data_IF_546941205036
#
_entry.id   IF_546941205036
#
_cell.length_a   1.000
_cell.length_b   1.000
_cell.length_c   1.000
_cell.angle_alpha   90.00
_cell.angle_beta   90.00
_cell.angle_gamma   90.00
#
_symmetry.space_group_name_H-M   'P 1'
#
loop_
_entity.id
_entity.type
_entity.pdbx_description
1 polymer ?
#
# COMPACT_ATOMS: atom_id res chain seq x y z
N UNK A 1 5.18 -15.19 28.54
CA UNK A 1 4.04 -15.30 27.36
C UNK A 1 3.29 -14.07 28.16
N UNK A 2 2.63 -12.81 27.19
CA UNK A 2 1.37 -12.28 27.47
C UNK A 2 0.88 -12.66 27.91
N UNK A 3 -0.15 -12.56 29.08
CA UNK A 3 -1.65 -12.61 29.59
C UNK A 3 -2.46 -12.85 28.43
N UNK A 4 -2.40 -11.70 27.10
CA UNK A 4 -3.84 -11.80 26.36
C UNK A 4 -3.53 -12.69 25.13
N UNK A 5 -2.64 -13.61 24.90
CA UNK A 5 -2.32 -14.16 23.69
C UNK A 5 -2.32 -16.09 24.40
N UNK A 6 -3.13 -16.47 23.56
CA UNK A 6 -3.34 -18.10 23.97
C UNK A 6 -2.84 -18.39 22.59
N UNK A 7 -2.19 -20.00 22.83
CA UNK A 7 -1.98 -21.05 21.06
C UNK A 7 -3.21 -21.83 21.51
N UNK A 8 -3.46 -22.22 20.36
CA UNK A 8 -4.72 -23.38 20.77
C UNK A 8 -4.83 -24.50 19.66
N UNK A 9 -4.94 -25.71 19.19
CA UNK A 9 -5.28 -26.46 18.25
C UNK A 9 -7.02 -26.40 18.41
N UNK A 10 -7.43 -26.12 17.48
CA UNK A 10 -9.18 -26.73 17.21
C UNK A 10 -9.91 -28.16 17.13
N UNK A 11 -10.73 -28.44 16.88
CA UNK A 11 -10.70 -29.62 17.07
C UNK A 11 -10.57 -30.31 15.45
N UNK A 12 -10.35 -29.66 14.25
CA UNK A 12 -9.87 -29.69 12.74
C UNK A 12 -8.21 -29.93 13.05
N UNK A 13 -7.47 -30.13 14.29
CA UNK A 13 -6.11 -29.74 14.01
C UNK A 13 -5.45 -28.30 13.55
N UNK A 14 -5.99 -27.12 13.32
CA UNK A 14 -5.55 -25.96 12.98
C UNK A 14 -4.88 -25.21 13.91
N UNK A 15 -3.84 -24.79 13.47
CA UNK A 15 -2.95 -23.74 14.87
C UNK A 15 -3.63 -22.71 14.97
N UNK A 16 -4.32 -21.71 15.61
CA UNK A 16 -5.16 -20.79 16.28
C UNK A 16 -4.21 -19.58 17.46
N UNK A 17 -4.17 -18.32 16.91
CA UNK A 17 -3.65 -17.47 18.08
C UNK A 17 -4.83 -17.09 18.48
N UNK A 18 -5.30 -17.27 19.60
CA UNK A 18 -6.64 -16.25 20.36
C UNK A 18 -6.03 -14.84 21.33
N UNK A 19 -6.42 -13.84 21.02
CA UNK A 19 -6.26 -12.37 21.63
C UNK A 19 -7.50 -12.43 22.28
N UNK A 20 -6.79 -11.52 23.69
CA UNK A 20 -8.20 -11.37 24.83
C UNK A 20 -7.44 -11.19 26.11
N UNK A 21 -7.84 -9.71 26.72
CA UNK A 21 -7.47 -9.31 27.79
C UNK A 21 -7.92 -10.27 29.04
N UNK A 22 -6.55 -11.02 29.55
CA UNK A 22 -6.51 -12.03 30.85
C UNK A 22 -6.58 -13.16 29.90
N UNK A 23 -6.64 -13.88 28.56
CA UNK A 23 -7.30 -15.21 28.16
C UNK A 23 -6.20 -15.94 28.78
N UNK A 24 -4.95 -15.45 29.01
CA UNK A 24 -3.44 -16.95 29.10
C UNK A 24 -3.22 -16.60 30.52
N UNK A 25 -3.77 -15.77 31.43
CA UNK A 25 -3.53 -15.41 32.86
C UNK A 25 -3.78 -16.91 33.56
N UNK A 26 -3.00 -17.79 34.40
CA UNK A 26 -2.66 -18.41 34.83
C UNK A 26 -3.19 -19.75 33.82
N UNK A 27 -3.23 -19.62 32.72
CA UNK A 27 -3.50 -20.74 31.50
C UNK A 27 -2.05 -21.86 31.70
N UNK A 28 -2.31 -23.00 31.59
CA UNK A 28 -1.39 -24.07 31.45
C UNK A 28 -1.37 -25.05 30.04
N UNK A 29 -0.42 -25.24 29.68
CA UNK A 29 -0.34 -26.44 28.50
C UNK A 29 -1.92 -27.40 28.61
N UNK A 30 -2.53 -27.30 27.81
CA UNK A 30 -3.63 -28.55 27.67
C UNK A 30 -4.50 -28.18 28.67
N UNK A 31 -4.98 -27.05 29.05
CA UNK A 31 -6.34 -26.17 29.37
C UNK A 31 -7.04 -26.25 28.19
N UNK A 32 -7.96 -25.98 28.12
CA UNK A 32 -9.32 -24.92 27.66
C UNK A 32 -9.08 -23.32 27.58
N UNK A 33 -8.85 -22.90 26.25
CA UNK A 33 -9.26 -21.54 26.52
C UNK A 33 -10.43 -21.18 26.90
N UNK A 34 -10.60 -19.89 27.46
CA UNK A 34 -12.12 -18.89 27.91
C UNK A 34 -12.84 -18.70 26.56
N UNK A 35 -13.93 -18.95 25.49
CA UNK A 35 -14.32 -18.52 24.66
C UNK A 35 -14.56 -17.29 25.01
N UNK A 36 -15.05 -16.74 26.17
CA UNK A 36 -15.80 -15.56 26.69
C UNK A 36 -15.08 -14.63 26.72
N UNK A 37 -13.43 -14.51 26.56
CA UNK A 37 -12.97 -13.67 26.64
C UNK A 37 -12.21 -13.68 25.12
N UNK A 38 -12.06 -13.95 24.21
CA UNK A 38 -11.71 -14.58 23.03
C UNK A 38 -12.35 -12.82 22.20
N UNK A 39 -11.21 -11.97 22.21
CA UNK A 39 -11.39 -10.71 21.52
C UNK A 39 -11.28 -10.92 19.45
N UNK A 40 -10.30 -12.37 19.47
CA UNK A 40 -10.24 -12.13 18.45
C UNK A 40 -9.15 -13.41 17.68
N UNK A 41 -9.53 -13.90 16.77
CA UNK A 41 -9.27 -15.16 16.42
C UNK A 41 -8.01 -15.40 15.44
N UNK A 42 -7.28 -15.38 15.08
CA UNK A 42 -6.16 -15.75 13.97
C UNK A 42 -6.13 -17.45 13.33
N UNK A 43 -6.28 -17.87 12.48
CA UNK A 43 -5.52 -18.80 11.81
C UNK A 43 -4.34 -18.58 11.31
N UNK A 44 -3.37 -19.35 12.32
CA UNK A 44 -2.31 -19.06 11.80
C UNK A 44 -1.36 -19.45 10.67
N UNK A 45 -1.82 -20.16 9.44
CA UNK A 45 -1.51 -20.64 8.29
C UNK A 45 -2.08 -19.37 7.48
N UNK A 46 -2.88 -18.43 7.79
CA UNK A 46 -3.32 -17.13 6.64
C UNK A 46 -1.99 -16.42 6.93
N UNK A 47 -1.38 -16.50 8.06
CA UNK A 47 -0.31 -15.36 7.77
C UNK A 47 1.23 -16.02 7.53
N UNK A 48 2.22 -15.18 6.12
CA UNK A 48 3.41 -15.62 6.06
C UNK A 48 4.51 -15.31 6.97
N UNK A 49 4.54 -14.06 7.59
CA UNK A 49 5.33 -14.19 8.88
C UNK A 49 5.14 -14.72 10.20
N UNK A 50 4.77 -15.98 10.64
CA UNK A 50 3.72 -16.49 11.61
C UNK A 50 4.88 -16.03 12.80
N UNK A 51 6.00 -16.15 12.90
CA UNK A 51 7.16 -16.29 13.72
C UNK A 51 6.58 -14.62 14.58
N UNK A 52 6.81 -13.51 13.77
CA UNK A 52 7.04 -12.33 13.72
C UNK A 52 5.54 -11.99 14.11
N UNK A 53 4.40 -12.60 13.90
CA UNK A 53 2.94 -12.43 14.64
C UNK A 53 3.02 -12.77 15.88
N UNK A 54 3.54 -13.94 16.36
CA UNK A 54 3.65 -14.53 17.70
C UNK A 54 4.54 -13.56 18.08
N UNK A 55 5.68 -13.21 18.18
CA UNK A 55 6.72 -12.33 18.59
C UNK A 55 5.91 -10.79 18.69
N UNK A 56 5.25 -10.10 17.98
CA UNK A 56 4.66 -8.84 18.42
C UNK A 56 3.12 -9.03 19.27
N UNK A 57 2.41 -10.00 18.83
CA UNK A 57 1.28 -10.32 20.25
C UNK A 57 1.83 -10.59 21.55
N UNK A 58 3.35 -11.35 21.37
CA UNK A 58 3.90 -11.62 23.01
C UNK A 58 4.25 -9.49 23.75
N UNK A 59 4.80 -9.00 22.75
CA UNK A 59 4.83 -7.41 23.54
C UNK A 59 4.49 -6.18 23.41
N UNK A 60 3.08 -6.45 22.92
CA UNK A 60 2.21 -5.37 22.27
C UNK A 60 1.02 -5.52 23.96
N UNK A 61 0.53 -4.59 24.05
CA UNK A 61 -0.94 -4.11 24.92
C UNK A 61 -1.66 -4.48 24.47
N UNK A 62 -3.08 -5.15 25.21
CA UNK A 62 -3.97 -5.43 24.71
C UNK A 62 -4.61 -3.94 24.41
N UNK A 63 -4.60 -2.79 24.49
CA UNK A 63 -4.71 -1.18 24.42
C UNK A 63 -4.43 -1.41 22.97
N UNK A 64 -2.95 -1.20 23.21
CA UNK A 64 -2.71 -1.32 21.10
C UNK A 64 -3.20 -2.17 20.68
N UNK A 65 -3.39 -3.44 20.50
CA UNK A 65 -3.86 -3.91 19.63
C UNK A 65 -5.25 -3.80 19.55
N UNK A 66 -6.09 -3.67 20.45
CA UNK A 66 -7.91 -2.59 20.32
C UNK A 66 -7.19 -1.89 19.55
N UNK A 67 -6.72 -0.91 19.47
CA UNK A 67 -6.28 0.30 18.95
C UNK A 67 -6.30 -0.13 16.91
N UNK A 68 -5.16 -0.95 17.34
CA UNK A 68 -5.15 -1.13 15.64
C UNK A 68 -5.88 -2.39 15.37
N UNK A 69 -6.78 -3.05 15.86
CA UNK A 69 -8.24 -3.65 15.03
C UNK A 69 -9.14 -2.86 14.98
N UNK A 70 -9.48 -1.94 15.76
CA UNK A 70 -10.55 -0.87 15.17
C UNK A 70 -10.12 -0.24 14.08
N UNK A 71 -8.77 0.55 13.72
CA UNK A 71 -8.53 1.26 12.94
C UNK A 71 -8.70 0.23 11.74
N UNK A 72 -8.35 -1.07 11.68
CA UNK A 72 -8.17 -1.84 10.32
C UNK A 72 -9.93 -2.54 10.08
N UNK A 73 -10.70 -2.52 11.19
CA UNK A 73 -11.80 -2.68 10.88
C UNK A 73 -12.78 -1.56 10.03
N UNK A 74 -12.34 -0.07 10.56
CA UNK A 74 -12.61 0.78 10.20
C UNK A 74 -12.37 0.68 8.49
N UNK A 75 -10.96 0.90 8.48
CA UNK A 75 -10.66 0.67 7.47
C UNK A 75 -11.15 -0.50 5.91
N UNK A 76 -11.73 -1.68 6.19
CA UNK A 76 -12.32 -2.73 5.86
C UNK A 76 -13.45 -2.47 5.22
N UNK A 77 -14.41 -0.93 6.22
CA UNK A 77 -15.96 -0.70 6.26
C UNK A 77 -15.83 0.31 5.46
N UNK A 78 -14.38 1.22 5.03
CA UNK A 78 -14.47 2.46 4.55
C UNK A 78 -14.17 1.91 2.98
N UNK A 79 -13.31 0.98 2.48
CA UNK A 79 -13.02 0.61 1.68
C UNK A 79 -13.44 -0.28 0.68
N UNK A 80 -14.77 -1.22 1.82
CA UNK A 80 -16.00 -2.15 1.03
C UNK A 80 -14.84 -3.21 0.89
N UNK A 81 -14.33 -3.70 0.90
CA UNK A 81 -12.97 -4.91 0.87
C UNK A 81 -12.26 -5.30 1.54
N UNK A 82 -11.97 -6.56 1.90
CA UNK A 82 -11.58 -7.20 3.12
C UNK A 82 -9.46 -7.16 2.68
N UNK A 83 -8.99 -6.93 3.31
CA UNK A 83 -7.50 -6.68 3.80
C UNK A 83 -6.65 -8.14 4.00
N UNK A 84 -5.53 -8.62 3.85
CA UNK A 84 -4.58 -9.16 3.96
C UNK A 84 -4.57 -9.54 5.10
N UNK A 85 -4.93 -10.49 6.19
CA UNK A 85 -4.51 -10.81 7.03
C UNK A 85 -3.15 -10.17 7.79
N UNK A 86 -2.09 -10.50 7.05
CA UNK A 86 -0.99 -9.81 7.23
C UNK A 86 -0.78 -8.02 7.98
N UNK A 87 -1.56 -7.63 7.67
CA UNK A 87 -2.06 -5.85 7.87
C UNK A 87 -2.12 -5.61 10.02
N UNK A 88 -2.22 -6.97 10.49
CA UNK A 88 -2.71 -6.88 11.83
C UNK A 88 -1.00 -7.03 12.40
N UNK A 89 -0.41 -7.69 11.48
CA UNK A 89 1.21 -7.37 11.60
C UNK A 89 1.71 -6.36 11.66
N UNK A 90 1.68 -5.85 10.23
CA UNK A 90 2.57 -4.59 9.98
C UNK A 90 1.73 -3.35 10.44
N UNK A 91 0.86 -3.33 10.41
CA UNK A 91 0.62 -2.17 10.94
C UNK A 91 0.36 -1.60 12.66
N UNK A 92 0.03 -2.79 13.49
CA UNK A 92 0.02 -2.61 14.67
C UNK A 92 1.67 -2.10 15.23
N UNK A 93 2.45 -3.33 14.36
CA UNK A 93 3.92 -2.82 14.85
C UNK A 93 4.59 -1.48 14.82
N UNK A 94 4.44 -0.96 13.41
CA UNK A 94 4.21 0.20 12.97
C UNK A 94 3.36 1.54 14.03
N UNK A 95 2.61 1.18 14.25
CA UNK A 95 1.91 2.12 15.33
C UNK A 95 2.38 2.52 16.78
N UNK A 96 2.81 0.74 17.16
CA UNK A 96 3.25 1.03 18.29
C UNK A 96 4.84 1.46 18.33
N UNK A 97 5.31 1.46 17.45
CA UNK A 97 6.72 2.38 17.10
C UNK A 97 6.38 3.61 16.94
N UNK A 98 5.54 4.00 16.16
CA UNK A 98 5.14 5.30 15.62
C UNK A 98 5.09 6.67 17.39
N UNK A 99 3.86 5.65 17.89
CA UNK A 99 3.76 6.07 19.08
C UNK A 99 4.90 6.53 19.96
N UNK A 100 5.71 5.28 20.27
CA UNK A 100 6.49 5.35 21.26
C UNK A 100 7.87 6.47 20.83
N UNK A 101 8.11 6.42 19.69
CA UNK A 101 8.99 7.49 18.70
C UNK A 101 8.53 8.97 19.20
N UNK A 102 7.13 9.16 18.63
CA UNK A 102 6.32 10.46 19.23
C UNK A 102 6.25 11.14 20.40
N UNK A 103 6.45 9.91 21.30
CA UNK A 103 6.70 10.23 22.79
C UNK A 103 7.74 10.94 22.90
N UNK A 104 9.06 10.32 22.23
CA UNK A 104 10.48 10.97 22.58
C UNK A 104 10.70 11.68 21.49
N UNK A 105 9.60 12.65 20.91
CA UNK A 105 9.65 13.95 20.35
C UNK A 105 10.79 13.41 18.54
N UNK A 106 10.25 12.36 18.27
CA UNK A 106 10.97 11.85 17.25
C UNK A 106 10.00 11.81 16.31
N UNK A 107 10.23 12.78 15.44
CA UNK A 107 9.34 13.33 14.33
C UNK A 107 10.14 12.30 12.31
N UNK A 108 9.66 11.23 11.84
CA UNK A 108 9.89 10.79 10.49
C UNK A 108 8.92 11.94 9.87
N UNK A 109 10.14 12.00 8.51
CA UNK A 109 9.38 12.99 7.69
C UNK A 109 8.72 11.91 6.26
N UNK A 110 7.63 11.25 5.87
CA UNK A 110 7.36 11.16 4.69
C UNK A 110 7.83 11.50 3.61
N UNK A 111 8.94 10.95 2.94
CA UNK A 111 9.05 11.84 1.51
C UNK A 111 8.59 11.86 0.39
N UNK A 112 7.16 10.75 0.77
CA UNK A 112 6.37 10.71 -0.41
C UNK A 112 4.89 11.12 0.14
N UNK A 113 5.08 11.78 0.93
CA UNK A 113 3.56 12.15 1.65
C UNK A 113 2.49 13.09 0.78
N UNK A 114 2.93 13.69 -0.14
CA UNK A 114 2.52 14.47 -1.52
C UNK A 114 1.75 13.12 -2.34
N UNK A 115 2.55 12.34 -2.83
CA UNK A 115 2.20 11.29 -4.12
C UNK A 115 1.26 10.23 -3.24
N UNK A 116 1.53 9.92 -2.31
CA UNK A 116 0.16 9.10 -1.01
C UNK A 116 -1.02 9.74 -1.31
N UNK A 117 -0.85 11.46 -0.66
CA UNK A 117 -2.02 11.84 -0.83
C UNK A 117 -2.87 12.01 -2.10
N UNK A 118 -2.04 11.69 -3.46
CA UNK A 118 -2.51 11.98 -5.10
C UNK A 118 -3.39 10.29 -5.13
N UNK A 119 -1.64 9.30 -4.88
CA UNK A 119 -2.16 8.30 -5.68
C UNK A 119 -3.32 7.16 -4.53
N UNK A 120 -3.44 7.48 -3.33
CA UNK A 120 -3.85 6.69 -2.50
C UNK A 120 -4.89 7.19 -1.30
N UNK A 121 -5.64 8.18 -1.89
CA UNK A 121 -6.53 9.16 -1.18
C UNK A 121 -7.44 8.37 -0.20
N UNK A 122 -8.19 7.50 -0.55
CA UNK A 122 -9.04 6.92 -0.30
C UNK A 122 -8.30 6.22 1.26
N UNK A 123 -6.71 5.38 1.04
CA UNK A 123 -6.21 4.99 2.37
C UNK A 123 -5.54 6.19 3.19
N UNK A 124 -5.13 7.35 2.57
CA UNK A 124 -5.21 8.07 3.43
C UNK A 124 -5.78 9.07 4.65
N UNK A 125 -6.96 8.79 3.62
CA UNK A 125 -8.12 9.73 4.71
C UNK A 125 -8.23 8.71 5.76
N UNK A 126 -8.35 7.36 5.59
CA UNK A 126 -8.19 6.74 7.01
C UNK A 126 -7.21 6.85 7.93
N UNK A 127 -5.55 7.05 7.28
CA UNK A 127 -4.64 7.25 7.95
C UNK A 127 -4.99 8.17 8.46
N UNK A 128 -5.60 9.44 8.13
CA UNK A 128 -5.51 10.33 8.86
C UNK A 128 -6.64 10.39 10.00
N UNK A 129 -8.14 9.50 9.62
CA UNK A 129 -8.51 9.51 10.66
C UNK A 129 -7.88 8.40 11.79
N UNK A 130 -7.08 7.27 11.40
CA UNK A 130 -6.47 6.60 12.80
C UNK A 130 -5.49 7.76 13.36
N UNK A 131 -5.07 8.81 12.86
CA UNK A 131 -4.03 9.51 14.05
C UNK A 131 -5.00 10.27 14.86
N UNK A 132 -5.75 10.83 14.44
CA UNK A 132 -7.22 11.19 15.42
C UNK A 132 -7.93 10.59 16.29
N UNK A 133 -7.68 8.82 16.02
CA UNK A 133 -8.59 7.75 16.86
C UNK A 133 -7.18 7.55 18.10
N UNK A 134 -6.17 7.50 17.52
CA UNK A 134 -4.51 7.96 18.60
C UNK A 134 -4.69 8.94 19.33
N UNK A 135 -4.74 9.89 19.34
CA UNK A 135 -4.94 10.99 19.64
C UNK A 135 -5.88 11.15 21.09
N UNK A 136 -6.92 10.60 20.70
CA UNK A 136 -8.33 10.88 21.12
C UNK A 136 -7.96 9.30 22.61
N UNK A 137 -7.34 8.75 21.77
CA UNK A 137 -7.29 7.49 23.46
C UNK A 137 -5.86 7.19 24.28
N UNK A 138 -5.38 7.87 23.29
CA UNK A 138 -3.45 7.89 24.12
C UNK A 138 -3.11 9.33 24.60
N UNK A 139 -3.73 10.50 23.72
CA UNK A 139 -3.05 11.77 23.72
C UNK A 139 -1.99 12.11 23.42
N UNK A 140 -1.88 11.03 22.14
CA UNK A 140 -0.37 11.63 21.47
C UNK A 140 -0.81 11.72 20.21
N UNK A 141 -0.04 12.91 19.60
CA UNK A 141 -0.53 13.81 18.84
C UNK A 141 0.68 13.71 17.65
N UNK A 142 0.19 12.88 16.80
CA UNK A 142 1.29 12.54 15.57
C UNK A 142 1.14 13.07 14.29
N UNK A 143 1.74 13.46 14.32
CA UNK A 143 2.19 14.19 12.82
C UNK A 143 1.48 13.65 11.19
N UNK A 144 0.89 14.43 10.66
CA UNK A 144 0.63 14.11 8.86
C UNK A 144 1.14 12.87 8.31
N UNK A 145 2.79 13.09 8.69
CA UNK A 145 3.37 11.93 7.89
C UNK A 145 3.35 10.41 8.44
N UNK A 146 3.07 10.13 9.74
CA UNK A 146 2.28 9.12 9.90
C UNK A 146 0.71 8.75 9.05
N UNK A 147 -0.16 9.69 8.96
CA UNK A 147 -0.99 9.11 8.33
C UNK A 147 -0.86 8.71 6.87
N UNK A 148 0.20 9.17 6.08
CA UNK A 148 0.87 8.30 5.59
C UNK A 148 1.59 7.23 5.18
N UNK A 149 2.17 6.87 5.79
CA UNK A 149 2.49 5.60 6.69
C UNK A 149 1.55 4.98 6.98
N UNK A 150 0.95 4.77 7.19
CA UNK A 150 -0.62 3.99 7.73
C UNK A 150 -1.49 3.66 6.13
N UNK A 151 -1.80 4.96 5.82
CA UNK A 151 -1.81 4.58 3.99
C UNK A 151 -1.19 4.01 3.15
N UNK A 152 -0.27 3.75 3.41
CA UNK A 152 0.60 2.68 2.63
C UNK A 152 0.83 1.38 3.40
N UNK A 153 0.51 1.09 4.64
CA UNK A 153 0.27 -0.03 5.16
C UNK A 153 -1.03 -0.61 4.86
N UNK A 154 -1.89 0.22 4.52
CA UNK A 154 -3.38 0.38 3.91
C UNK A 154 -3.32 -0.17 2.63
N UNK A 155 -2.91 0.48 1.82
CA UNK A 155 -2.89 0.20 0.34
C UNK A 155 -2.06 -1.22 0.01
N UNK A 156 -1.10 -1.63 1.18
CA UNK A 156 -0.81 -2.96 0.93
C UNK A 156 -1.58 -3.86 1.09
N UNK A 157 -2.45 -3.70 2.20
CA UNK A 157 -3.04 -5.03 2.81
C UNK A 157 -4.20 -5.42 1.68
N UNK A 158 -4.54 -3.83 0.81
CA UNK A 158 -5.28 -4.60 -0.16
C UNK A 158 -5.24 -4.82 -1.20
N UNK A 159 -3.58 -5.06 -1.66
CA UNK A 159 -3.18 -5.25 -3.06
C UNK A 159 -2.86 -6.57 -3.05
N UNK A 160 -2.82 -7.66 -1.90
CA UNK A 160 -1.61 -8.57 -1.29
C UNK A 160 -0.28 -8.62 -1.79
N UNK A 161 0.53 -7.43 -1.72
CA UNK A 161 1.31 -7.38 -1.74
C UNK A 161 2.06 -7.29 -0.67
N UNK A 162 3.65 -6.90 -1.10
CA UNK A 162 4.88 -6.33 -0.16
C UNK A 162 4.67 -4.71 0.42
N UNK A 163 4.89 -4.44 1.63
CA UNK A 163 5.34 -3.01 1.66
C UNK A 163 6.17 -2.21 0.85
N UNK A 164 6.93 -3.05 0.15
CA UNK A 164 8.10 -2.44 -0.46
C UNK A 164 7.32 -2.67 -2.15
N UNK A 165 5.72 -3.41 -2.50
CA UNK A 165 5.64 -3.10 -3.71
C UNK A 165 4.94 -1.78 -3.61
N UNK A 166 4.20 -1.47 -2.99
CA UNK A 166 3.38 0.20 -3.07
C UNK A 166 4.07 1.14 -2.95
N UNK A 167 5.24 0.87 -2.35
CA UNK A 167 6.39 2.31 -2.29
C UNK A 167 7.05 1.97 -3.32
N UNK A 168 7.55 1.07 -4.16
CA UNK A 168 8.34 1.08 -5.45
C UNK A 168 7.24 1.79 -6.59
N UNK A 169 6.54 1.25 -6.43
CA UNK A 169 5.19 1.78 -7.33
C UNK A 169 5.04 3.42 -7.29
N UNK A 170 4.52 3.20 -5.82
CA UNK A 170 4.87 4.96 -5.27
C UNK A 170 5.91 5.90 -6.28
N UNK A 171 7.08 5.66 -5.85
CA UNK A 171 8.17 6.13 -6.60
C UNK A 171 8.25 6.13 -7.71
N UNK A 172 8.04 4.93 -8.49
CA UNK A 172 8.34 4.58 -10.08
C UNK A 172 7.19 5.95 -10.98
N UNK A 173 6.25 5.89 -10.04
CA UNK A 173 4.69 6.82 -10.32
C UNK A 173 5.04 7.99 -10.65
N UNK A 174 5.97 8.46 -9.15
CA UNK A 174 6.43 9.83 -9.65
C UNK A 174 7.41 10.09 -10.36
N UNK A 175 8.59 9.33 -10.38
CA UNK A 175 9.33 9.42 -11.79
C UNK A 175 8.84 10.03 -13.12
N UNK A 176 8.36 8.77 -13.35
CA UNK A 176 7.79 9.03 -15.02
C UNK A 176 6.33 9.83 -14.76
N UNK A 177 5.55 10.79 -13.88
CA UNK A 177 5.06 11.70 -14.39
C UNK A 177 6.04 12.87 -14.03
N UNK A 178 7.22 13.02 -13.56
CA UNK A 178 8.32 14.04 -13.45
C UNK A 178 8.69 13.96 -15.14
N UNK A 179 9.18 12.74 -15.45
CA UNK A 179 9.74 12.34 -17.41
C UNK A 179 8.92 13.06 -18.52
N UNK A 180 7.11 13.47 -18.17
CA UNK A 180 6.17 13.41 -18.84
C UNK A 180 6.08 14.61 -18.73
N UNK A 181 6.40 15.52 -17.77
CA UNK A 181 6.26 16.79 -17.19
C UNK A 181 7.61 17.90 -17.82
N UNK A 182 8.47 16.73 -17.80
CA UNK A 182 9.93 17.38 -18.54
C UNK A 182 10.08 17.19 -19.90
N UNK A 183 9.84 16.45 -20.35
CA UNK A 183 9.32 15.71 -21.86
C UNK A 183 8.50 16.58 -23.02
N UNK A 184 7.84 17.11 -22.19
CA UNK A 184 6.57 17.14 -22.92
C UNK A 184 6.71 19.55 -22.57
N UNK A 185 7.11 19.79 -21.30
CA UNK A 185 7.35 20.97 -21.21
C UNK A 185 5.57 21.55 -20.52
N UNK A 186 4.85 20.66 -20.16
CA UNK A 186 3.34 20.75 -19.30
C UNK A 186 3.60 20.62 -17.74
N UNK A 187 2.61 21.19 -17.57
CA UNK A 187 2.23 20.77 -16.31
C UNK A 187 0.82 19.92 -16.53
N UNK A 188 0.83 19.09 -15.19
CA UNK A 188 -0.27 18.14 -15.71
C UNK A 188 -1.71 18.75 -14.88
N UNK A 189 -2.65 18.28 -15.51
CA UNK A 189 -4.12 18.69 -14.68
C UNK A 189 -4.35 17.33 -13.59
N UNK A 190 -3.83 17.33 -12.21
CA UNK A 190 -3.82 16.00 -11.52
C UNK A 190 -5.34 15.99 -11.08
N UNK A 191 -6.22 16.76 -11.33
CA UNK A 191 -7.38 16.28 -10.70
C UNK A 191 -8.52 15.67 -11.97
N UNK A 192 -7.82 15.44 -13.26
CA UNK A 192 -8.02 15.50 -14.57
C UNK A 192 -8.33 13.72 -15.09
N UNK A 193 -9.53 13.33 -15.28
CA UNK A 193 -9.98 12.22 -15.55
C UNK A 193 -8.99 11.48 -16.15
N UNK A 194 -7.86 11.85 -16.95
CA UNK A 194 -6.71 11.42 -17.92
C UNK A 194 -5.48 11.26 -16.87
N UNK A 195 -5.18 12.22 -15.83
CA UNK A 195 -4.51 11.57 -14.87
C UNK A 195 -4.74 10.69 -14.01
N UNK A 196 -6.14 10.87 -13.16
CA UNK A 196 -6.56 9.61 -12.61
C UNK A 196 -5.98 8.44 -13.41
N UNK A 197 -6.78 8.41 -14.64
CA UNK A 197 -6.63 7.17 -15.34
C UNK A 197 -5.19 6.43 -15.29
N UNK A 198 -4.45 7.51 -15.93
CA UNK A 198 -2.74 6.99 -16.05
C UNK A 198 -2.27 6.51 -14.53
N UNK A 199 -2.24 7.43 -13.24
CA UNK A 199 -2.25 6.77 -12.49
C UNK A 199 -2.72 4.77 -12.00
N UNK A 200 -4.01 5.11 -12.36
CA UNK A 200 -4.30 3.42 -12.10
C UNK A 200 -3.74 2.66 -13.59
N UNK A 201 -2.98 2.94 -14.39
CA UNK A 201 -2.49 2.09 -15.47
C UNK A 201 -0.85 1.78 -15.09
N UNK A 202 -0.46 3.29 -14.47
CA UNK A 202 0.94 3.15 -14.08
C UNK A 202 1.15 2.12 -12.92
N UNK A 203 -0.18 1.71 -11.66
CA UNK A 203 0.20 1.06 -10.64
C UNK A 203 -0.29 -0.44 -11.32
N UNK A 204 -0.98 -0.83 -12.52
CA UNK A 204 -0.85 -2.30 -13.30
C UNK A 204 0.21 -2.14 -13.86
N UNK A 205 0.93 -1.50 -14.41
CA UNK A 205 1.94 -1.56 -15.05
C UNK A 205 3.22 -2.27 -14.03
N UNK A 206 3.53 -1.44 -13.17
CA UNK A 206 4.25 -1.38 -12.43
C UNK A 206 4.37 -2.92 -11.60
N UNK A 207 3.05 -3.19 -10.87
CA UNK A 207 2.67 -4.59 -10.71
C UNK A 207 2.59 -5.61 -11.06
N UNK A 208 2.44 -5.97 -12.72
CA UNK A 208 2.82 -6.70 -14.01
C UNK A 208 4.80 -6.58 -13.62
N UNK A 209 5.34 -5.71 -13.93
CA UNK A 209 6.54 -6.01 -13.77
C UNK A 209 7.31 -6.87 -12.36
N UNK A 210 6.49 -5.82 -11.49
CA UNK A 210 7.14 -6.84 -10.30
C UNK A 210 6.84 -7.95 -10.34
N UNK A 211 5.47 -8.85 -10.54
CA UNK A 211 5.05 -10.23 -10.84
C UNK A 211 5.66 -10.83 -12.18
N UNK A 212 6.58 -10.16 -12.81
CA UNK A 212 7.26 -10.95 -13.73
C UNK A 212 6.34 -11.32 -14.82
N UNK A 213 5.00 -10.86 -15.37
CA UNK A 213 4.16 -11.23 -15.77
C UNK A 213 3.77 -9.83 -16.48
N UNK A 214 5.17 -10.28 -17.49
CA UNK A 214 4.64 -9.19 -18.75
C UNK A 214 3.37 -9.23 -19.56
N UNK A 215 3.32 -8.28 -20.35
CA UNK A 215 1.83 -8.47 -21.56
C UNK A 215 2.91 -8.53 -23.18
N UNK A 216 2.56 -10.15 -23.47
CA UNK A 216 2.68 -10.76 -24.57
C UNK A 216 1.75 -11.07 -25.67
N UNK A 217 0.84 -9.24 -25.84
CA UNK A 217 -0.32 -9.63 -26.81
C UNK A 217 -0.25 -9.05 -28.07
N UNK A 218 0.88 -8.04 -28.52
CA UNK A 218 0.35 -7.19 -29.79
C UNK A 218 1.56 -7.88 -31.25
N UNK A 219 0.64 -7.89 -32.35
CA UNK A 219 1.28 -8.11 -33.29
C UNK A 219 2.42 -6.99 -33.77
N UNK A 220 3.71 -7.29 -34.07
CA UNK A 220 4.84 -6.46 -34.60
C UNK A 220 4.26 -5.32 -35.21
N UNK A 221 3.53 -5.59 -36.49
CA UNK A 221 2.91 -4.36 -36.83
C UNK A 221 1.77 -3.34 -36.47
N UNK A 222 1.75 -4.05 -34.94
CA UNK A 222 0.90 -2.80 -34.28
C UNK A 222 1.89 -2.50 -33.66
N UNK A 223 2.82 -2.88 -32.77
CA UNK A 223 3.89 -2.55 -32.14
C UNK A 223 4.68 -0.93 -33.08
N UNK A 224 4.82 -1.44 -33.98
CA UNK A 224 5.82 -0.33 -35.09
C UNK A 224 4.59 0.51 -35.57
N UNK A 225 3.47 0.43 -35.77
CA UNK A 225 2.94 1.35 -36.23
C UNK A 225 2.66 2.80 -34.62
N UNK A 226 2.74 1.75 -33.57
CA UNK A 226 2.59 2.53 -32.53
C UNK A 226 3.71 3.83 -32.13
N UNK A 227 5.02 3.05 -32.25
CA UNK A 227 6.43 3.86 -32.19
C UNK A 227 6.04 4.72 -33.28
N UNK A 228 6.24 5.00 -34.50
CA UNK A 228 5.73 5.71 -35.65
C UNK A 228 4.98 6.53 -35.58
N UNK A 229 3.33 6.39 -35.09
CA UNK A 229 2.71 7.78 -35.10
C UNK A 229 2.91 8.18 -33.80
N UNK A 230 3.16 7.90 -32.78
CA UNK A 230 3.34 8.44 -31.22
C UNK A 230 5.00 8.63 -30.82
N UNK A 231 5.74 8.46 -31.60
CA UNK A 231 7.22 8.59 -31.50
C UNK A 231 7.50 9.64 -30.40
N UNK A 232 6.93 10.19 -29.88
CA UNK A 232 7.05 11.60 -28.77
C UNK A 232 6.95 10.49 -27.81
N UNK A 233 5.64 10.23 -27.53
CA UNK A 233 5.31 9.48 -26.45
C UNK A 233 5.91 8.07 -26.18
N UNK A 234 6.20 7.36 -27.74
CA UNK A 234 7.13 6.15 -27.70
C UNK A 234 8.79 6.38 -26.63
N UNK A 235 9.03 7.76 -26.63
CA UNK A 235 10.66 8.22 -26.63
C UNK A 235 10.39 8.84 -25.26
N UNK A 236 9.32 9.26 -24.51
CA UNK A 236 8.82 9.17 -23.46
C UNK A 236 8.84 7.96 -22.17
N UNK A 237 8.20 6.94 -22.95
CA UNK A 237 7.92 5.45 -22.64
C UNK A 237 9.51 4.62 -22.23
N UNK A 238 10.18 4.92 -23.25
CA UNK A 238 11.86 4.58 -23.03
C UNK A 238 12.33 4.63 -21.74
N UNK A 239 12.55 6.56 -21.95
CA UNK A 239 12.84 6.71 -20.77
C UNK A 239 12.12 6.20 -19.37
N UNK A 240 11.13 6.06 -19.06
CA UNK A 240 10.61 5.82 -17.80
C UNK A 240 10.90 4.01 -17.88
N UNK A 241 11.17 2.97 -18.78
CA UNK A 241 11.41 2.07 -19.26
C UNK A 241 12.75 1.71 -18.85
N UNK A 242 13.73 2.71 -19.02
CA UNK A 242 14.96 2.16 -18.52
C UNK A 242 15.49 2.82 -17.11
N UNK A 243 14.96 4.27 -16.66
CA UNK A 243 14.95 3.95 -14.98
C UNK A 243 14.56 2.86 -14.55
N UNK A 244 13.06 2.44 -14.49
CA UNK A 244 12.45 1.25 -14.37
C UNK A 244 13.83 -0.03 -13.86
N UNK A 245 14.04 -0.26 -15.52
CA UNK A 245 15.39 -1.38 -15.46
C UNK A 245 16.63 -0.91 -14.45
N UNK A 246 17.05 0.35 -14.99
CA UNK A 246 18.28 0.63 -14.31
C UNK A 246 18.34 0.57 -12.66
N UNK A 247 16.98 1.42 -12.25
CA UNK A 247 17.05 1.44 -10.50
C UNK A 247 16.37 0.47 -10.00
N UNK A 248 15.28 -0.31 -10.71
CA UNK A 248 14.36 -1.41 -9.87
C UNK A 248 14.98 -2.94 -10.56
N UNK A 249 16.60 -3.04 -11.30
CA UNK A 249 16.24 -4.80 -12.30
C UNK A 249 15.39 -5.51 -12.77
N UNK A 250 14.00 -4.35 -13.00
CA UNK A 250 12.79 -4.92 -13.48
C UNK A 250 13.05 -5.10 -15.03
N UNK A 251 12.60 -5.97 -16.00
CA UNK A 251 12.34 -6.48 -17.56
C UNK A 251 11.49 -5.70 -18.25
N UNK A 252 11.44 -4.61 -19.15
CA UNK A 252 10.25 -4.08 -19.75
C UNK A 252 10.40 -4.70 -21.36
N UNK A 253 9.52 -5.34 -22.03
CA UNK A 253 8.79 -5.46 -23.46
C UNK A 253 8.66 -4.31 -24.26
N UNK A 254 8.87 -5.14 -25.37
CA UNK A 254 7.93 -3.58 -26.59
C UNK A 254 6.39 -3.88 -26.07
N UNK A 255 5.86 -4.61 -25.60
CA UNK A 255 4.08 -4.29 -25.65
C UNK A 255 4.08 -3.44 -23.80
N UNK A 256 5.16 -3.84 -23.41
CA UNK A 256 4.58 -3.05 -22.30
C UNK A 256 5.23 -1.52 -22.48
N UNK A 257 5.91 -0.90 -23.34
CA UNK A 257 6.47 -0.01 -24.05
C UNK A 257 5.16 1.13 -24.98
N UNK A 258 4.74 -0.23 -25.40
CA UNK A 258 3.72 0.45 -26.24
C UNK A 258 2.47 0.56 -25.30
N UNK A 259 1.84 -0.42 -24.36
CA UNK A 259 1.40 -0.20 -23.03
C UNK A 259 1.24 1.59 -22.94
N UNK A 260 2.43 1.99 -22.19
CA UNK A 260 3.00 3.48 -21.68
C UNK A 260 2.81 4.09 -22.35
N UNK A 261 2.86 3.87 -23.63
CA UNK A 261 2.99 5.45 -24.94
C UNK A 261 1.49 5.47 -25.21
N UNK A 262 0.28 4.48 -25.07
CA UNK A 262 -0.87 4.60 -25.75
C UNK A 262 -1.21 6.11 -24.16
N UNK A 263 -1.08 5.27 -22.88
CA UNK A 263 -1.42 6.11 -21.92
C UNK A 263 -0.37 7.39 -21.55
N UNK A 264 0.50 7.98 -21.71
CA UNK A 264 1.51 8.81 -21.74
C UNK A 264 0.27 9.49 -23.25
N UNK A 265 0.39 9.26 -24.36
CA UNK A 265 -0.30 9.72 -25.53
C UNK A 265 -1.39 10.71 -24.70
N UNK A 266 -2.17 9.87 -23.96
CA UNK A 266 -4.28 10.30 -23.91
C UNK A 266 -3.95 11.15 -22.54
N UNK A 267 -2.83 11.47 -21.80
CA UNK A 267 -2.73 12.11 -20.87
C UNK A 267 -2.32 13.63 -21.22
N UNK A 268 -1.28 13.84 -22.13
CA UNK A 268 -0.65 14.48 -22.62
C UNK A 268 -1.52 15.54 -23.70
N UNK A 269 -2.17 14.25 -24.53
CA UNK A 269 -3.42 15.28 -25.75
C UNK A 269 -4.27 15.78 -24.92
N UNK A 270 -4.73 15.52 -23.64
CA UNK A 270 -5.59 16.35 -22.91
C UNK A 270 -5.25 17.67 -22.59
N UNK A 271 -4.39 18.17 -22.17
CA UNK A 271 -3.97 19.19 -21.64
C UNK A 271 -3.57 20.52 -23.55
N UNK A 272 -3.03 19.65 -24.39
CA UNK A 272 -2.65 20.09 -25.80
C UNK A 272 -4.55 20.78 -26.25
N UNK A 273 -5.35 19.52 -26.06
CA UNK A 273 -6.62 19.97 -26.62
C UNK A 273 -7.58 21.67 -25.87
N UNK A 274 -6.81 21.67 -24.30
CA UNK A 274 -7.62 22.81 -23.74
C UNK A 274 -6.61 24.04 -23.95
N UNK A 275 -5.28 24.13 -24.14
CA UNK A 275 -4.76 25.73 -24.79
C UNK A 275 -4.95 26.04 -25.92
N UNK A 276 -5.81 24.94 -27.03
CA UNK A 276 -5.61 25.74 -28.40
C UNK A 276 -7.99 25.86 -28.11
N UNK A 277 -8.30 26.02 -26.82
CA UNK A 277 -9.84 26.33 -27.06
C UNK A 277 -9.45 27.78 -26.17
N UNK A 278 -8.33 27.76 -25.63
CA UNK A 278 -8.35 29.62 -25.08
C UNK A 278 -7.78 29.98 -25.52
N UNK A 279 -7.31 30.49 -26.82
CA UNK A 279 -6.58 31.11 -28.04
C UNK A 279 -8.23 31.18 -28.94
#
# INVERSE_FOLDING_TARGET
MNNNVVFVKDKKKNELILVGSGIGFKMKPGMKADESKVEKTFLLSKFKEQKRLVELLSKISSEDFKLADHIIQYAKASLGTDLNENIYVTLTDHMVFAMERTRKGIIFRNALLWEIKQFYPQEFAIGQYAIEVIEKKTGIKMAEDEAGFIALHIANARSDGDIAEVEVTTKILKAALKIIKLTYQIELDEDSLDYSRFVVHMKYFVGRLMKKKLLDQNDPVFIDMIKQQYSKAFGCAVKIGQLVTEQYGMEINDDELVYLTIHIQRITNSISNKKSLDK
#
